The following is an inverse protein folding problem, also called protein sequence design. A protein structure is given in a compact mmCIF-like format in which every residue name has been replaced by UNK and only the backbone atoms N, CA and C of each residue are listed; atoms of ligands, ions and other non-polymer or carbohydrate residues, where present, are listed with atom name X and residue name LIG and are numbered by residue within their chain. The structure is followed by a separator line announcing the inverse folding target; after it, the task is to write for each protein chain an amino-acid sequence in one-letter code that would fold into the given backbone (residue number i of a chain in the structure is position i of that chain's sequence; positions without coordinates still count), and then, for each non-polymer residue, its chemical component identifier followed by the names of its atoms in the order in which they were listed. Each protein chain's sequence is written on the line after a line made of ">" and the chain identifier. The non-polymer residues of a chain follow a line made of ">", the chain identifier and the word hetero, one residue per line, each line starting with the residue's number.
data_IF_373197107992
#
_entry.id   IF_373197107992
#
_cell.length_a   1.000
_cell.length_b   1.000
_cell.length_c   1.000
_cell.angle_alpha   90.00
_cell.angle_beta   90.00
_cell.angle_gamma   90.00
#
_symmetry.space_group_name_H-M   'P 1'
#
loop_
_entity.id
_entity.type
_entity.pdbx_description
1 polymer ?
#
# COMPACT_ATOMS: atom_id res chain seq x y z
N UNK A 1 -2.60 -7.33 -18.05
CA UNK A 1 -3.18 -7.88 -19.31
C UNK A 1 -4.04 -9.24 -18.72
N UNK A 2 -3.32 -10.15 -18.28
CA UNK A 2 -3.88 -11.06 -17.78
C UNK A 2 -5.50 -11.67 -17.17
N UNK A 3 -5.32 -10.67 -16.52
CA UNK A 3 -6.91 -10.57 -15.60
C UNK A 3 -7.84 -9.48 -16.24
N UNK A 4 -7.25 -8.24 -16.94
CA UNK A 4 -7.52 -7.11 -17.05
C UNK A 4 -8.21 -7.27 -18.42
N UNK A 5 -7.33 -7.98 -19.66
CA UNK A 5 -7.90 -7.81 -21.12
C UNK A 5 -9.04 -8.46 -21.55
N UNK A 6 -9.82 -9.52 -20.77
CA UNK A 6 -10.91 -10.17 -21.29
C UNK A 6 -10.95 -11.26 -22.15
N UNK A 7 -9.92 -11.89 -23.14
CA UNK A 7 -9.75 -12.46 -24.01
C UNK A 7 -8.40 -13.33 -23.48
N UNK A 8 -7.87 -13.05 -22.04
CA UNK A 8 -7.14 -14.09 -21.87
C UNK A 8 -7.21 -15.13 -20.71
N UNK A 9 -7.16 -14.79 -19.43
CA UNK A 9 -7.62 -15.41 -17.95
C UNK A 9 -9.42 -14.96 -18.30
N UNK A 10 -10.33 -16.06 -17.31
CA UNK A 10 -10.90 -15.57 -17.26
C UNK A 10 -11.27 -14.78 -15.24
N UNK A 11 -12.16 -14.09 -15.67
CA UNK A 11 -12.06 -13.40 -14.18
C UNK A 11 -13.31 -13.15 -13.88
N UNK A 12 -13.91 -12.84 -12.74
CA UNK A 12 -15.42 -12.41 -12.11
C UNK A 12 -15.18 -11.26 -10.87
N UNK A 13 -16.05 -10.17 -10.97
CA UNK A 13 -15.67 -9.23 -10.05
C UNK A 13 -17.07 -8.66 -9.64
N UNK A 14 -17.13 -8.09 -8.54
CA UNK A 14 -18.63 -7.24 -8.00
C UNK A 14 -18.44 -5.99 -7.57
N UNK A 15 -18.82 -4.90 -8.38
CA UNK A 15 -18.73 -3.86 -7.72
C UNK A 15 -19.68 -3.16 -6.98
N UNK A 16 -20.07 -2.83 -6.02
CA UNK A 16 -21.45 -2.85 -4.73
C UNK A 16 -21.07 -1.30 -4.45
N UNK A 17 -22.02 -0.39 -3.96
CA UNK A 17 -21.91 0.43 -3.14
C UNK A 17 -22.98 1.37 -2.53
N UNK A 18 -23.34 1.33 -1.15
CA UNK A 18 -24.37 1.94 -0.24
C UNK A 18 -25.33 3.26 -0.72
N UNK A 19 -26.15 3.39 -1.54
CA UNK A 19 -26.79 4.36 -1.93
C UNK A 19 -26.83 5.61 -0.69
N UNK A 20 -26.69 5.01 0.74
CA UNK A 20 -27.20 6.18 1.88
C UNK A 20 -26.10 6.57 2.68
N UNK A 21 -25.16 5.83 1.91
CA UNK A 21 -23.60 6.54 2.43
C UNK A 21 -22.62 6.68 1.63
N UNK A 22 -22.70 7.66 0.51
CA UNK A 22 -22.17 8.92 -0.48
C UNK A 22 -21.43 9.68 0.40
N UNK A 23 -20.16 9.79 -0.50
CA UNK A 23 -19.28 11.27 -0.50
C UNK A 23 -20.33 12.39 -1.81
N UNK A 24 -21.11 13.51 -1.19
CA UNK A 24 -22.13 14.20 -1.46
C UNK A 24 -21.43 16.02 -1.16
N UNK A 25 -21.60 16.88 -1.94
CA UNK A 25 -21.83 18.17 -1.89
C UNK A 25 -22.03 19.11 -0.80
N UNK A 26 -23.02 18.13 0.04
CA UNK A 26 -23.64 18.89 0.99
C UNK A 26 -22.69 18.62 2.94
N UNK A 27 -21.68 17.74 2.11
CA UNK A 27 -20.41 17.78 3.35
C UNK A 27 -20.92 16.26 3.68
N UNK A 28 -22.04 15.36 3.44
CA UNK A 28 -22.35 14.10 3.61
C UNK A 28 -20.96 12.91 3.12
N UNK A 29 -20.45 12.21 3.82
CA UNK A 29 -19.17 11.81 4.10
C UNK A 29 -19.99 9.83 4.14
N UNK A 30 -19.39 9.25 3.21
CA UNK A 30 -19.23 7.64 3.05
C UNK A 30 -18.72 7.26 4.67
N UNK A 31 -20.02 7.16 5.57
CA UNK A 31 -19.43 5.91 7.14
C UNK A 31 -20.27 4.72 6.60
N UNK A 32 -20.50 4.51 5.71
CA UNK A 32 -20.95 2.58 5.76
C UNK A 32 -20.22 1.64 5.86
N UNK A 33 -20.32 0.22 5.12
CA UNK A 33 -19.81 -0.91 5.71
C UNK A 33 -18.17 -0.45 4.84
N UNK A 34 -18.15 0.28 3.44
CA UNK A 34 -17.21 0.28 2.53
C UNK A 34 -15.77 0.78 3.74
N UNK A 35 -16.66 2.07 4.58
CA UNK A 35 -15.34 2.55 5.12
C UNK A 35 -15.10 1.92 6.25
N UNK A 36 -15.89 1.22 6.85
CA UNK A 36 -15.71 0.49 8.44
C UNK A 36 -14.58 -0.91 7.89
N UNK A 37 -14.73 -1.71 6.76
CA UNK A 37 -14.17 -2.21 6.33
C UNK A 37 -12.56 -1.85 5.83
N UNK A 38 -12.21 -0.76 5.09
CA UNK A 38 -11.15 0.49 5.21
C UNK A 38 -10.23 0.52 6.54
N UNK A 39 -11.59 0.94 7.17
CA UNK A 39 -10.64 1.30 8.77
C UNK A 39 -10.07 -0.01 9.48
N UNK A 40 -11.18 -1.12 9.30
CA UNK A 40 -10.20 -2.02 9.48
C UNK A 40 -9.26 -2.98 9.12
N UNK A 41 -8.38 -2.96 7.57
CA UNK A 41 -7.75 -3.28 6.96
C UNK A 41 -6.38 -2.39 7.43
N UNK A 42 -6.52 -1.06 7.70
CA UNK A 42 -5.58 -0.34 8.19
C UNK A 42 -5.12 -0.54 9.51
N UNK A 43 -6.20 -0.57 10.64
CA UNK A 43 -6.00 -1.44 11.39
C UNK A 43 -4.95 -2.36 11.65
N UNK A 44 -5.32 -2.99 10.82
CA UNK A 44 -4.41 -4.24 10.54
C UNK A 44 -3.13 -4.31 10.24
N UNK A 45 -3.20 -3.15 9.13
CA UNK A 45 -1.69 -3.16 8.64
C UNK A 45 -1.04 -1.97 9.20
N UNK A 46 -1.09 -1.18 10.28
CA UNK A 46 -0.62 0.23 10.72
C UNK A 46 -0.69 0.05 12.39
N UNK A 47 -1.46 -0.86 12.83
CA UNK A 47 -1.62 -1.80 14.03
C UNK A 47 -1.28 -0.29 15.13
N UNK A 48 -0.23 -0.65 15.84
CA UNK A 48 -0.04 0.70 17.30
C UNK A 48 0.39 1.96 16.41
N UNK A 49 0.85 2.05 15.21
CA UNK A 49 0.82 3.49 14.37
C UNK A 49 -0.98 4.19 14.46
N UNK A 50 -2.08 3.57 14.58
CA UNK A 50 -3.22 4.04 14.98
C UNK A 50 -3.50 4.94 15.97
N UNK A 51 -3.17 4.25 17.01
CA UNK A 51 -3.57 4.61 18.38
C UNK A 51 -2.77 5.10 19.20
N UNK A 52 -1.29 5.32 18.60
CA UNK A 52 -0.67 6.53 19.10
C UNK A 52 -0.01 8.15 19.38
N UNK A 53 -1.14 8.36 19.72
CA UNK A 53 -1.84 9.56 19.97
C UNK A 53 -1.51 10.86 19.30
N UNK A 54 -3.40 11.73 19.38
CA UNK A 54 -3.67 12.52 18.20
C UNK A 54 -4.25 12.61 16.96
N UNK A 55 -4.39 11.36 16.56
CA UNK A 55 -4.37 11.24 15.17
C UNK A 55 -5.40 10.63 14.42
N UNK A 56 -6.17 9.46 15.68
CA UNK A 56 -7.05 8.90 14.86
C UNK A 56 -7.89 9.03 13.92
N UNK A 57 -8.23 10.45 13.73
CA UNK A 57 -9.37 11.53 13.09
C UNK A 57 -8.34 11.38 11.30
N UNK A 58 -7.30 11.79 11.59
CA UNK A 58 -6.36 11.72 10.08
C UNK A 58 -6.71 10.63 9.53
N UNK A 59 -6.89 9.42 10.03
CA UNK A 59 -7.14 8.01 8.49
C UNK A 59 -8.66 8.32 8.46
N UNK A 60 -9.79 8.70 9.24
CA UNK A 60 -10.80 8.86 8.69
C UNK A 60 -11.25 9.93 7.05
N UNK A 61 -10.02 10.48 6.69
CA UNK A 61 -9.74 11.63 5.67
C UNK A 61 -8.37 10.95 5.10
N UNK A 62 -8.71 9.92 4.48
CA UNK A 62 -7.53 9.31 3.68
C UNK A 62 -6.77 10.51 2.34
N UNK A 63 -7.79 11.23 1.64
CA UNK A 63 -7.27 12.26 1.06
C UNK A 63 -6.37 13.27 0.89
N UNK A 64 -6.69 13.50 2.70
CA UNK A 64 -5.72 14.87 2.74
C UNK A 64 -3.94 14.60 3.26
N UNK A 65 -3.27 15.54 2.63
CA UNK A 65 -1.87 15.46 2.77
C UNK A 65 -1.32 15.11 3.83
N UNK A 66 -2.58 15.00 5.30
CA UNK A 66 -1.84 15.04 6.53
C UNK A 66 -1.73 13.39 6.84
N UNK A 67 -3.17 12.84 6.24
CA UNK A 67 -3.23 10.85 6.81
C UNK A 67 -2.03 10.40 5.72
N UNK A 68 -1.82 10.35 4.40
CA UNK A 68 -0.81 10.20 3.70
C UNK A 68 0.60 10.33 4.11
N UNK A 69 0.78 11.60 4.59
CA UNK A 69 1.88 11.73 5.63
C UNK A 69 2.42 10.85 6.82
N UNK A 70 1.22 10.64 7.36
CA UNK A 70 1.05 9.59 8.81
C UNK A 70 1.13 8.08 8.29
N UNK A 71 0.43 7.67 7.23
CA UNK A 71 0.23 6.47 6.82
C UNK A 71 2.29 6.25 5.87
N UNK A 72 2.61 7.59 5.82
CA UNK A 72 4.26 7.26 5.06
C UNK A 72 4.71 7.07 6.26
N UNK A 73 5.03 7.88 7.14
CA UNK A 73 5.60 7.75 8.89
C UNK A 73 5.13 6.62 9.00
N UNK A 74 4.33 5.97 9.33
CA UNK A 74 4.35 4.88 10.31
C UNK A 74 4.90 3.66 9.23
N UNK A 75 4.59 3.72 8.09
CA UNK A 75 5.40 2.39 7.04
C UNK A 75 6.86 2.50 6.75
N UNK A 76 7.51 3.79 6.81
CA UNK A 76 8.89 3.88 7.06
C UNK A 76 9.64 3.60 8.56
N UNK A 77 8.64 4.26 9.76
CA UNK A 77 9.42 3.43 10.99
C UNK A 77 9.29 1.67 10.84
N UNK A 78 8.45 1.14 10.46
CA UNK A 78 8.25 -0.19 9.87
C UNK A 78 8.67 -0.61 9.08
N UNK A 79 9.20 -0.16 8.07
CA UNK A 79 10.47 -0.33 7.08
C UNK A 79 12.10 -0.85 7.89
N UNK A 80 12.24 0.86 8.50
CA UNK A 80 13.56 0.38 9.11
C UNK A 80 14.04 -0.82 10.55
N UNK A 81 12.41 -1.14 10.84
CA UNK A 81 12.47 -2.02 11.85
C UNK A 81 12.64 -3.37 11.00
N UNK A 82 12.04 -3.38 10.04
CA UNK A 82 11.95 -4.39 8.91
C UNK A 82 13.27 -4.87 8.75
N UNK A 83 14.16 -3.94 8.40
CA UNK A 83 15.37 -4.32 7.68
C UNK A 83 16.42 -4.34 9.17
N UNK A 84 16.21 -4.61 10.14
CA UNK A 84 17.43 -4.10 11.47
C UNK A 84 17.65 -5.76 11.43
N UNK A 85 18.94 -6.08 11.73
CA UNK A 85 19.48 -7.16 12.27
C UNK A 85 18.90 -8.02 13.31
N UNK A 86 18.20 -7.13 14.20
CA UNK A 86 17.06 -7.46 15.55
C UNK A 86 15.92 -8.20 14.91
N UNK A 87 15.91 -9.51 15.34
CA UNK A 87 14.23 -10.43 15.37
C UNK A 87 13.61 -9.69 16.44
N UNK A 88 12.54 -8.68 15.82
CA UNK A 88 11.08 -8.27 16.68
C UNK A 88 10.00 -8.41 15.88
N UNK A 89 8.86 -8.64 16.81
CA UNK A 89 7.53 -8.84 16.19
C UNK A 89 7.27 -7.07 15.76
N UNK A 90 7.11 -6.86 14.55
CA UNK A 90 6.45 -5.58 13.85
C UNK A 90 5.18 -5.63 14.51
N UNK A 91 5.28 -4.23 14.44
CA UNK A 91 4.00 -3.24 15.48
C UNK A 91 3.02 -2.61 14.13
N UNK A 92 2.87 -3.70 13.24
CA UNK A 92 2.21 -3.43 11.64
C UNK A 92 2.73 -3.92 10.68
N UNK A 93 2.43 -4.29 9.45
CA UNK A 93 2.79 -5.04 8.49
C UNK A 93 2.59 -4.09 6.95
N UNK A 94 2.32 -2.67 7.09
CA UNK A 94 2.50 -1.92 5.98
C UNK A 94 4.23 -1.34 5.88
N UNK A 95 4.93 -1.66 5.23
CA UNK A 95 6.17 -1.22 4.29
C UNK A 95 6.05 -0.65 3.23
N UNK A 96 6.91 0.15 2.93
CA UNK A 96 6.89 1.16 1.25
C UNK A 96 7.58 0.08 0.67
N UNK A 97 6.97 0.37 -0.49
CA UNK A 97 7.39 -0.58 -1.51
C UNK A 97 9.19 -0.32 -1.56
N UNK A 98 10.10 -1.15 -1.86
CA UNK A 98 11.83 -0.69 -1.59
C UNK A 98 12.45 -0.10 -2.72
N UNK A 99 11.81 1.06 -3.47
CA UNK A 99 11.79 1.53 -4.37
C UNK A 99 11.67 3.18 -3.41
N UNK A 100 12.36 4.18 -4.13
CA UNK A 100 12.14 5.90 -4.04
C UNK A 100 12.43 6.20 -5.59
N UNK A 101 11.50 7.38 -5.48
CA UNK A 101 10.98 8.46 -6.61
C UNK A 101 11.75 9.72 -6.22
N UNK A 102 12.58 9.68 -7.24
CA UNK A 102 12.96 11.42 -7.42
C UNK A 102 11.57 12.52 -7.65
N UNK A 103 12.10 13.98 -7.02
CA UNK A 103 11.42 14.78 -7.91
C UNK A 103 11.15 14.65 -9.27
N UNK A 104 12.25 14.07 -10.17
CA UNK A 104 12.19 14.05 -11.75
C UNK A 104 11.37 13.06 -12.19
N UNK A 105 10.66 11.86 -11.25
CA UNK A 105 10.26 10.67 -11.67
C UNK A 105 11.26 9.51 -11.43
N UNK A 106 12.32 10.04 -11.41
CA UNK A 106 13.38 8.46 -11.72
C UNK A 106 13.05 7.60 -10.29
N UNK A 107 13.30 6.51 -10.79
CA UNK A 107 12.83 5.35 -9.83
C UNK A 107 14.69 4.78 -9.24
N UNK A 108 14.65 4.76 -8.09
CA UNK A 108 16.23 4.56 -7.43
C UNK A 108 15.45 3.45 -6.52
N UNK A 109 16.57 2.45 -6.25
CA UNK A 109 16.72 1.29 -5.20
C UNK A 109 16.67 1.44 -3.96
N UNK A 110 15.78 1.73 -2.82
CA UNK A 110 15.97 2.14 -1.77
C UNK A 110 17.09 1.34 -0.98
N UNK A 111 17.23 -0.11 -1.35
CA UNK A 111 18.22 -0.91 -0.47
C UNK A 111 19.49 -0.85 -1.19
N UNK A 112 20.89 -0.77 -0.21
CA UNK A 112 22.12 -0.55 -0.77
C UNK A 112 22.35 -1.60 -1.83
N UNK A 113 22.19 -2.98 -2.04
CA UNK A 113 22.31 -3.66 -3.28
C UNK A 113 21.60 -3.92 -3.91
N UNK A 114 20.41 -2.89 -3.98
CA UNK A 114 19.18 -3.43 -4.83
C UNK A 114 18.20 -4.40 -4.82
N UNK A 115 18.37 -5.62 -3.80
CA UNK A 115 17.77 -6.37 -3.75
C UNK A 115 16.97 -6.69 -2.83
N UNK A 116 15.68 -7.01 -2.71
CA UNK A 116 14.97 -7.74 -1.17
C UNK A 116 15.62 -7.82 -0.10
N UNK A 117 15.07 -7.94 1.03
CA UNK A 117 15.95 -7.90 2.40
C UNK A 117 16.33 -10.03 2.65
N UNK A 118 17.32 -10.19 3.00
CA UNK A 118 17.77 -12.01 3.26
C UNK A 118 17.38 -12.58 1.55
N UNK A 119 17.88 -11.35 -0.21
CA UNK A 119 18.09 -12.25 -1.08
C UNK A 119 18.93 -12.00 -2.36
N UNK A 120 18.88 -12.57 -3.28
CA UNK A 120 19.64 -11.54 -4.49
C UNK A 120 18.77 -11.28 -5.51
N UNK A 121 17.46 -11.21 -5.11
CA UNK A 121 16.29 -11.18 -6.15
C UNK A 121 16.27 -9.18 -6.22
N UNK A 122 16.42 -8.79 -7.26
CA UNK A 122 16.48 -7.20 -7.98
C UNK A 122 14.83 -6.71 -7.60
N UNK A 123 14.86 -5.59 -6.76
CA UNK A 123 13.22 -5.15 -6.75
C UNK A 123 12.86 -4.98 -7.53
N UNK A 124 13.59 -3.86 -8.62
CA UNK A 124 13.17 -3.87 -9.63
C UNK A 124 12.90 -4.84 -11.12
N UNK A 125 13.01 -6.19 -10.67
CA UNK A 125 13.25 -6.85 -11.37
C UNK A 125 13.96 -6.83 -12.51
N UNK A 126 13.77 -7.85 -13.45
CA UNK A 126 14.96 -8.02 -14.87
C UNK A 126 13.75 -8.63 -15.77
N UNK A 127 13.67 -7.55 -16.88
CA UNK A 127 12.87 -7.68 -18.54
C UNK A 127 13.51 -9.57 -18.43
N UNK A 128 12.94 -10.49 -18.92
CA UNK A 128 13.30 -12.07 -19.33
C UNK A 128 13.26 -11.50 -20.78
N UNK A 129 14.71 -12.16 -21.64
CA UNK A 129 14.69 -12.13 -22.80
C UNK A 129 14.20 -13.62 -23.24
N UNK A 130 13.73 -14.69 -23.03
CA UNK A 130 13.07 -15.76 -22.92
C UNK A 130 11.63 -15.80 -23.35
N UNK A 131 11.12 -15.22 -22.04
CA UNK A 131 9.97 -15.25 -21.77
C UNK A 131 8.95 -14.40 -22.55
N UNK A 132 7.87 -13.90 -23.67
CA UNK A 132 7.16 -13.49 -24.43
C UNK A 132 6.12 -12.66 -23.27
N UNK A 133 6.00 -11.60 -23.88
CA UNK A 133 5.20 -10.42 -22.94
C UNK A 133 4.18 -10.99 -22.00
N UNK A 134 2.97 -11.76 -23.16
CA UNK A 134 2.02 -12.62 -23.30
C UNK A 134 1.91 -13.68 -21.84
N UNK A 135 3.12 -14.18 -21.48
CA UNK A 135 3.00 -14.84 -20.85
C UNK A 135 3.78 -14.39 -19.06
N UNK A 136 3.96 -12.79 -18.87
CA UNK A 136 3.95 -12.15 -17.92
C UNK A 136 3.27 -11.50 -17.70
N UNK A 137 2.18 -10.89 -18.47
CA UNK A 137 1.17 -9.55 -18.18
C UNK A 137 0.32 -9.69 -18.24
#
# INVERSE_FOLDING_TARGET
>A
ERSLAGNRDSEIAQGSYQPAHLNGPGGGRARGLVHGFRMSLWHEHLMSHMCAGAGEDVFLEPESAECVGAVRRAAEALWDAYTRDRVEDLRGHLLPFPISVSEFGEVADRTADGCFPDTRAPVKGRKSATLPAILTT
#
